data_IF_673762204134
#
_entry.id   IF_673762204134
#
_cell.length_a   1.000
_cell.length_b   1.000
_cell.length_c   1.000
_cell.angle_alpha   90.00
_cell.angle_beta   90.00
_cell.angle_gamma   90.00
#
_symmetry.space_group_name_H-M   'P 1'
#
loop_
_entity.id
_entity.type
_entity.pdbx_description
1 polymer ?
#
# COMPACT_ATOMS: atom_id res chain seq x y z
N UNK A 1 18.39 -7.85 -13.92
CA UNK A 1 16.83 -6.95 -13.84
C UNK A 1 16.16 -6.47 -12.74
N UNK A 2 15.73 -5.36 -12.97
CA UNK A 2 15.07 -5.38 -11.80
C UNK A 2 13.73 -5.71 -11.73
N UNK A 3 13.02 -6.09 -10.37
CA UNK A 3 11.85 -7.11 -9.63
C UNK A 3 10.88 -6.13 -10.70
N UNK A 4 10.14 -7.11 -10.91
CA UNK A 4 9.17 -6.81 -11.64
C UNK A 4 7.48 -7.59 -10.37
N UNK A 5 6.37 -6.61 -10.89
CA UNK A 5 5.48 -6.51 -10.40
C UNK A 5 5.03 -8.10 -10.15
N UNK A 6 4.89 -8.81 -8.97
CA UNK A 6 4.70 -10.22 -8.46
C UNK A 6 3.10 -10.75 -9.04
N UNK A 7 2.77 -11.98 -9.70
CA UNK A 7 1.39 -12.16 -9.43
C UNK A 7 0.08 -11.73 -9.02
N UNK A 8 0.92 -11.82 -7.33
CA UNK A 8 -0.10 -12.00 -6.08
C UNK A 8 0.15 -10.47 -6.45
N UNK A 9 0.89 -9.02 -6.15
CA UNK A 9 0.19 -8.07 -6.60
C UNK A 9 -0.35 -7.72 -7.73
N UNK A 10 -0.38 -8.16 -8.51
CA UNK A 10 -1.35 -8.23 -9.95
C UNK A 10 -2.74 -8.81 -9.24
N UNK A 11 -2.76 -9.80 -8.58
CA UNK A 11 -4.29 -10.54 -8.47
C UNK A 11 -5.06 -9.17 -7.44
N UNK A 12 -3.85 -8.67 -6.65
CA UNK A 12 -4.28 -7.00 -5.49
C UNK A 12 -4.91 -6.13 -6.61
N UNK A 13 -4.22 -5.56 -7.35
CA UNK A 13 -4.73 -5.15 -7.81
C UNK A 13 -6.01 -5.12 -8.89
N UNK A 14 -6.58 -6.19 -9.78
CA UNK A 14 -7.53 -6.18 -9.91
C UNK A 14 -8.83 -6.86 -9.16
N UNK A 15 -8.05 -7.49 -7.85
CA UNK A 15 -9.50 -7.38 -6.71
C UNK A 15 -9.70 -5.98 -6.20
N UNK A 16 -8.66 -4.93 -6.66
CA UNK A 16 -9.57 -3.36 -5.97
C UNK A 16 -10.23 -3.04 -7.48
N UNK A 17 -10.23 -2.98 -8.54
CA UNK A 17 -10.62 -2.77 -10.00
C UNK A 17 -11.95 -3.50 -9.39
N UNK A 18 -12.30 -4.93 -9.15
CA UNK A 18 -13.54 -5.21 -9.40
C UNK A 18 -14.31 -4.90 -8.29
N UNK A 19 -13.69 -4.61 -7.05
CA UNK A 19 -14.32 -3.99 -5.85
C UNK A 19 -14.82 -2.46 -6.02
N UNK A 20 -14.17 -1.80 -6.57
CA UNK A 20 -14.59 -0.58 -7.04
C UNK A 20 -15.60 -0.53 -8.43
N UNK A 21 -15.36 -1.41 -9.01
CA UNK A 21 -16.77 -1.48 -10.21
C UNK A 21 -17.95 -1.68 -9.31
N UNK A 22 -18.14 -2.71 -8.16
CA UNK A 22 -19.13 -2.83 -7.72
C UNK A 22 -19.52 -1.62 -6.59
N UNK A 23 -18.63 -0.70 -6.43
CA UNK A 23 -19.11 -0.02 -6.07
C UNK A 23 -20.06 1.17 -7.21
N UNK A 24 -19.00 1.48 -7.54
CA UNK A 24 -19.49 2.00 -9.18
C UNK A 24 -20.87 1.87 -9.08
N UNK A 25 -21.03 0.46 -9.56
CA UNK A 25 -22.82 0.27 -9.73
C UNK A 25 -23.62 0.61 -8.63
N UNK A 26 -23.51 0.45 -7.60
CA UNK A 26 -23.99 0.12 -6.23
C UNK A 26 -24.46 -0.67 -5.91
N UNK A 27 -23.34 -1.68 -5.97
CA UNK A 27 -23.30 -3.32 -5.63
C UNK A 27 -23.15 -3.43 -4.15
N UNK A 28 -23.77 -3.77 -3.19
CA UNK A 28 -23.22 -3.76 -1.64
C UNK A 28 -22.64 -5.41 -1.85
N UNK A 29 -20.96 -5.24 -0.85
CA UNK A 29 -20.62 -6.97 -1.18
C UNK A 29 -19.58 -6.73 0.12
N UNK A 30 -20.19 -6.12 0.80
CA UNK A 30 -19.88 -6.22 2.20
C UNK A 30 -20.76 -7.84 3.38
N UNK A 31 -19.47 -8.34 3.77
CA UNK A 31 -19.96 -9.63 4.58
C UNK A 31 -19.75 -10.73 3.36
N UNK A 32 -20.01 -10.49 2.17
CA UNK A 32 -19.49 -11.38 0.65
C UNK A 32 -18.03 -12.02 0.53
N UNK A 33 -18.07 -13.15 -0.04
CA UNK A 33 -16.48 -13.64 -0.54
C UNK A 33 -16.14 -13.26 -1.68
N UNK A 34 -14.93 -13.31 -2.35
CA UNK A 34 -14.56 -12.90 -3.71
C UNK A 34 -15.37 -14.45 -4.55
N UNK A 35 -15.45 -15.56 -3.83
CA UNK A 35 -16.77 -16.75 -4.64
C UNK A 35 -17.94 -16.33 -5.12
N UNK A 36 -18.50 -15.59 -4.53
CA UNK A 36 -20.08 -15.42 -4.25
C UNK A 36 -20.66 -14.03 -5.62
N UNK A 37 -19.54 -13.94 -5.84
CA UNK A 37 -19.09 -12.71 -6.69
C UNK A 37 -20.64 -12.22 -8.06
N UNK A 38 -21.51 -10.95 -7.64
CA UNK A 38 -22.78 -10.59 -8.51
C UNK A 38 -21.79 -10.59 -9.61
N UNK A 39 -22.91 -10.78 -11.19
CA UNK A 39 -22.27 -10.36 -12.36
C UNK A 39 -22.32 -8.76 -12.53
N UNK A 40 -20.80 -8.78 -12.79
CA UNK A 40 -20.72 -7.21 -13.38
C UNK A 40 -20.55 -7.37 -14.83
N UNK A 41 -21.14 -6.38 -15.34
CA UNK A 41 -20.41 -5.70 -17.26
C UNK A 41 -18.99 -5.30 -17.51
N UNK A 42 -18.55 -5.38 -18.34
CA UNK A 42 -17.06 -5.04 -19.05
C UNK A 42 -16.87 -3.37 -18.56
N UNK A 43 -17.96 -2.72 -18.83
CA UNK A 43 -17.76 -1.68 -18.73
C UNK A 43 -17.72 -1.10 -17.22
N UNK A 44 -18.52 -1.14 -16.21
CA UNK A 44 -17.94 -1.41 -14.86
C UNK A 44 -16.26 -1.59 -15.24
N UNK A 45 -16.05 -2.94 -14.99
CA UNK A 45 -14.26 -3.02 -15.03
C UNK A 45 -13.93 -2.23 -15.54
N UNK A 46 -13.95 -1.69 -16.63
CA UNK A 46 -13.13 -0.77 -17.57
C UNK A 46 -13.27 0.49 -17.15
N UNK A 47 -14.43 1.01 -16.76
CA UNK A 47 -14.46 2.20 -16.07
C UNK A 47 -13.75 2.50 -14.44
N UNK A 48 -13.86 1.56 -13.73
CA UNK A 48 -13.39 1.43 -12.33
C UNK A 48 -11.83 1.26 -12.95
N UNK A 49 -10.98 0.47 -13.42
CA UNK A 49 -9.38 0.42 -13.72
C UNK A 49 -9.25 1.94 -14.02
N UNK A 50 -9.96 2.75 -15.05
CA UNK A 50 -9.01 3.94 -15.48
C UNK A 50 -9.64 4.60 -14.77
N UNK A 51 -10.49 5.10 -13.78
CA UNK A 51 -10.85 5.85 -12.93
C UNK A 51 -9.63 5.76 -11.70
N UNK A 52 -9.47 4.41 -10.78
CA UNK A 52 -8.23 4.30 -10.09
C UNK A 52 -6.97 4.61 -10.82
N UNK A 53 -6.61 4.11 -11.76
CA UNK A 53 -5.17 4.98 -12.49
C UNK A 53 -5.16 6.11 -12.70
N UNK A 54 -6.20 6.77 -12.74
CA UNK A 54 -6.30 8.79 -13.24
C UNK A 54 -6.17 9.22 -11.38
N UNK A 55 -7.11 8.23 -10.75
CA UNK A 55 -7.33 8.99 -9.46
C UNK A 55 -5.31 8.65 -8.78
N UNK A 56 -4.60 7.49 -8.72
CA UNK A 56 -3.10 7.31 -8.28
C UNK A 56 -2.55 8.10 -8.53
N UNK A 57 -2.93 8.70 -10.66
CA UNK A 57 -1.76 9.55 -10.97
C UNK A 57 -1.87 10.96 -10.51
N UNK A 58 -3.16 11.74 -10.09
CA UNK A 58 -2.96 12.73 -9.43
C UNK A 58 -2.47 12.46 -7.80
N UNK A 59 -2.68 11.41 -7.82
CA UNK A 59 -2.15 11.26 -5.94
C UNK A 59 -0.62 11.56 -6.26
N UNK A 60 -0.04 10.62 -6.96
CA UNK A 60 1.32 10.21 -7.03
C UNK A 60 2.08 11.34 -7.65
N UNK A 61 1.70 12.77 -8.15
CA UNK A 61 2.35 13.96 -7.93
C UNK A 61 3.10 13.21 -9.91
N UNK A 62 2.95 12.12 -10.39
CA UNK A 62 3.41 12.47 -11.68
C UNK A 62 3.60 13.09 -12.68
N UNK A 63 4.15 14.05 -13.04
CA UNK A 63 4.34 15.32 -13.79
C UNK A 63 5.21 14.76 -15.42
N UNK A 64 4.40 15.03 -16.48
CA UNK A 64 5.27 14.66 -17.86
C UNK A 64 5.51 15.93 -18.55
N UNK A 65 5.06 16.92 -17.81
CA UNK A 65 5.35 18.56 -18.61
C UNK A 65 7.00 18.28 -19.15
N UNK A 66 6.89 18.48 -20.72
CA UNK A 66 8.47 18.54 -21.03
C UNK A 66 9.25 16.89 -21.22
N UNK A 67 8.55 16.28 -20.77
CA UNK A 67 8.93 15.02 -21.09
C UNK A 67 8.94 14.68 -22.48
N UNK A 68 10.42 14.41 -23.17
CA UNK A 68 10.97 13.79 -24.68
C UNK A 68 11.07 12.37 -24.87
N UNK A 69 10.25 11.31 -25.44
CA UNK A 69 10.72 10.38 -25.54
C UNK A 69 12.24 10.23 -26.00
N UNK A 70 12.85 9.06 -25.03
CA UNK A 70 14.01 8.62 -25.48
C UNK A 70 15.41 9.41 -25.30
N UNK A 71 15.12 10.95 -24.87
CA UNK A 71 16.02 12.15 -25.15
C UNK A 71 17.20 11.47 -24.42
N UNK A 72 17.23 10.97 -23.29
CA UNK A 72 18.77 10.76 -22.17
C UNK A 72 19.07 9.17 -22.80
N UNK A 73 18.50 8.21 -23.63
CA UNK A 73 18.76 7.06 -24.26
C UNK A 73 20.39 6.94 -23.75
N UNK A 74 21.03 7.31 -24.81
CA UNK A 74 22.49 7.40 -24.77
C UNK A 74 22.96 7.74 -23.73
N UNK A 75 23.28 8.71 -23.02
CA UNK A 75 23.54 9.26 -21.74
C UNK A 75 23.30 8.24 -21.06
N UNK A 76 22.18 7.91 -20.52
CA UNK A 76 21.90 6.59 -19.48
C UNK A 76 23.13 5.53 -20.04
N UNK A 77 22.64 5.18 -21.17
CA UNK A 77 23.63 3.98 -21.61
C UNK A 77 24.76 4.12 -21.45
N UNK A 78 25.29 4.82 -22.11
CA UNK A 78 26.89 5.29 -22.14
C UNK A 78 27.65 5.19 -20.24
N UNK A 79 26.73 5.78 -19.69
CA UNK A 79 26.99 6.13 -18.11
C UNK A 79 27.04 4.57 -17.52
N UNK A 80 26.00 3.93 -18.02
CA UNK A 80 25.72 2.16 -17.68
C UNK A 80 26.88 1.19 -17.98
N UNK A 81 26.77 1.81 -19.08
CA UNK A 81 28.45 0.70 -19.78
C UNK A 81 29.87 1.14 -19.35
N UNK A 82 30.35 2.50 -19.22
CA UNK A 82 31.52 2.75 -18.34
C UNK A 82 31.16 2.10 -16.59
N UNK A 83 30.03 2.05 -16.37
CA UNK A 83 29.73 1.64 -14.71
C UNK A 83 30.40 0.30 -14.79
N UNK A 84 29.77 -0.50 -15.74
CA UNK A 84 30.22 -2.14 -15.87
C UNK A 84 31.26 -2.85 -16.36
N UNK A 85 31.58 -1.37 -17.38
CA UNK A 85 33.32 -2.27 -18.06
C UNK A 85 34.14 -2.09 -17.14
N UNK A 86 34.33 -1.65 -16.01
CA UNK A 86 35.22 -0.98 -15.28
C UNK A 86 34.78 -2.00 -13.96
N UNK A 87 33.84 -2.82 -13.76
CA UNK A 87 33.78 -3.48 -12.66
C UNK A 87 34.90 -5.24 -13.13
N UNK A 88 35.39 -5.51 -11.82
CA UNK A 88 36.07 -6.96 -12.02
C UNK A 88 35.01 -8.40 -12.11
N UNK A 89 34.22 -8.35 -12.98
CA UNK A 89 33.59 -9.15 -13.75
C UNK A 89 33.21 -9.88 -14.70
N UNK A 90 32.99 -11.61 -14.78
CA UNK A 90 32.80 -12.40 -15.97
C UNK A 90 32.36 -11.44 -17.12
N UNK A 91 32.85 -11.80 -18.38
CA UNK A 91 31.72 -11.34 -19.67
C UNK A 91 30.72 -11.58 -19.50
N UNK A 92 30.25 -12.78 -19.34
CA UNK A 92 28.57 -13.00 -19.10
C UNK A 92 27.94 -12.18 -17.95
N UNK A 93 28.88 -11.60 -16.98
CA UNK A 93 27.79 -10.76 -16.17
C UNK A 93 27.67 -10.04 -16.45
N UNK A 94 28.52 -9.15 -17.12
CA UNK A 94 28.53 -7.75 -17.62
C UNK A 94 27.52 -7.65 -18.67
N UNK A 95 27.40 -8.70 -20.07
CA UNK A 95 26.48 -8.90 -20.95
C UNK A 95 25.17 -8.87 -19.89
N UNK A 96 24.81 -9.82 -19.05
CA UNK A 96 23.55 -9.84 -18.37
C UNK A 96 22.90 -8.62 -17.71
N UNK A 97 24.06 -7.87 -17.06
CA UNK A 97 23.59 -6.78 -16.34
C UNK A 97 23.07 -5.78 -17.65
N UNK A 98 24.04 -5.29 -18.28
CA UNK A 98 23.71 -4.52 -19.81
C UNK A 98 22.55 -4.72 -20.47
N UNK A 99 22.30 -5.82 -20.60
CA UNK A 99 20.67 -6.20 -21.08
C UNK A 99 19.84 -6.19 -20.93
N UNK A 100 20.31 -6.79 -19.07
CA UNK A 100 18.94 -6.31 -17.89
C UNK A 100 18.34 -4.56 -18.11
N UNK A 101 19.71 -3.80 -17.55
CA UNK A 101 19.27 -2.74 -17.84
C UNK A 101 18.74 -1.92 -18.69
N UNK A 102 18.99 -2.42 -20.11
CA UNK A 102 18.43 -2.13 -21.26
C UNK A 102 17.03 -2.27 -21.03
N UNK A 103 16.87 -3.71 -21.07
CA UNK A 103 15.46 -4.00 -20.98
C UNK A 103 14.26 -2.84 -19.94
N UNK A 104 14.88 -2.87 -18.92
CA UNK A 104 14.58 -2.15 -17.64
C UNK A 104 14.14 -0.35 -18.17
N UNK A 105 15.37 -0.09 -19.02
CA UNK A 105 15.32 1.28 -19.68
C UNK A 105 14.06 1.47 -20.25
N UNK A 106 14.39 0.59 -21.47
CA UNK A 106 13.00 0.34 -22.85
C UNK A 106 11.56 0.28 -21.64
N UNK A 107 11.32 -0.61 -21.03
CA UNK A 107 9.71 -0.57 -20.39
C UNK A 107 9.78 0.66 -19.72
N UNK A 108 10.99 1.27 -18.67
CA UNK A 108 9.87 2.65 -18.07
C UNK A 108 9.79 3.65 -19.55
N UNK A 109 10.14 3.92 -20.37
CA UNK A 109 10.21 4.81 -21.73
C UNK A 109 9.14 4.43 -21.92
N UNK A 110 8.52 3.24 -22.15
CA UNK A 110 7.41 2.62 -22.89
C UNK A 110 6.52 2.89 -21.86
N UNK A 111 6.12 3.08 -20.51
CA UNK A 111 5.52 3.50 -19.67
C UNK A 111 5.08 4.63 -19.61
N UNK A 112 6.03 5.60 -19.45
CA UNK A 112 5.75 7.20 -19.20
C UNK A 112 5.82 7.75 -20.98
N UNK A 113 5.81 7.08 -21.75
CA UNK A 113 5.62 7.41 -23.20
C UNK A 113 3.87 7.11 -23.48
N UNK A 114 3.20 5.44 -22.51
CA UNK A 114 2.01 5.55 -22.74
C UNK A 114 0.78 6.35 -22.01
N UNK A 115 1.42 6.56 -20.80
CA UNK A 115 0.89 8.12 -19.75
C UNK A 115 1.10 8.97 -20.66
N UNK A 116 2.16 9.60 -21.31
CA UNK A 116 1.54 10.80 -22.07
C UNK A 116 0.56 10.76 -23.11
N UNK A 117 0.52 9.65 -23.72
CA UNK A 117 -0.35 9.47 -24.91
C UNK A 117 -1.76 9.18 -24.95
N UNK A 118 -1.92 8.36 -23.30
CA UNK A 118 -3.48 8.05 -23.10
C UNK A 118 -4.21 8.65 -22.04
N UNK A 119 -2.80 9.51 -21.15
CA UNK A 119 -3.18 9.95 -19.77
C UNK A 119 -3.16 8.78 -18.60
N UNK A 120 -2.74 7.14 -19.03
CA UNK A 120 -2.59 6.26 -18.22
C UNK A 120 -1.60 5.66 -18.39
N UNK A 121 -1.46 4.27 -17.44
CA UNK A 121 0.01 3.67 -17.50
C UNK A 121 -0.67 2.11 -17.93
N UNK A 122 0.40 1.10 -18.18
CA UNK A 122 0.00 -0.20 -18.23
C UNK A 122 -0.18 -1.19 -16.82
N UNK A 123 -0.92 -1.85 -16.41
CA UNK A 123 -0.97 -2.94 -15.34
C UNK A 123 -0.34 -4.35 -15.88
N UNK A 124 0.22 -4.41 -16.72
CA UNK A 124 0.89 -5.75 -17.91
C UNK A 124 2.16 -6.08 -16.40
N UNK A 125 2.45 -7.35 -16.64
CA UNK A 125 3.20 -8.09 -15.16
C UNK A 125 4.82 -7.63 -15.65
N UNK A 126 5.15 -7.27 -16.98
CA UNK A 126 6.03 -7.41 -18.08
C UNK A 126 6.45 -5.96 -17.88
N UNK A 127 5.52 -5.07 -17.75
CA UNK A 127 5.55 -3.50 -18.07
C UNK A 127 5.94 -2.71 -16.77
N UNK A 128 5.38 -2.95 -15.71
CA UNK A 128 4.73 -2.44 -14.25
C UNK A 128 5.81 -3.20 -13.18
N UNK A 129 7.02 -1.85 -12.64
CA UNK A 129 7.38 -1.76 -11.75
C UNK A 129 7.24 -2.58 -10.67
N UNK A 130 7.70 -3.33 -9.75
CA UNK A 130 7.61 -4.10 -8.60
C UNK A 130 6.79 -2.47 -7.15
N UNK A 131 8.12 -2.01 -7.33
CA UNK A 131 7.74 -0.75 -6.32
C UNK A 131 6.45 0.09 -6.98
N UNK A 132 6.40 0.19 -8.13
CA UNK A 132 5.35 0.96 -8.77
C UNK A 132 3.66 0.34 -8.70
N UNK A 133 4.04 -0.82 -8.56
CA UNK A 133 2.97 -1.84 -7.81
C UNK A 133 2.36 -1.86 -6.49
N UNK A 134 3.72 -1.95 -5.74
CA UNK A 134 3.37 -2.12 -4.20
C UNK A 134 2.93 -0.02 -4.04
N UNK A 135 3.28 0.55 -4.49
CA UNK A 135 3.20 1.96 -4.40
C UNK A 135 1.73 2.15 -4.60
N UNK A 136 0.46 2.00 -5.57
CA UNK A 136 -0.08 1.87 -6.07
C UNK A 136 -1.10 1.37 -5.22
N UNK A 137 -0.55 -0.63 -4.94
CA UNK A 137 -1.74 -0.80 -3.75
C UNK A 137 -1.94 -0.46 -2.66
N UNK A 138 -0.46 0.25 -1.87
CA UNK A 138 -0.76 0.84 -0.88
C UNK A 138 -1.56 2.33 -1.08
N UNK A 139 -1.79 2.69 -1.88
CA UNK A 139 -2.61 4.59 -2.40
C UNK A 139 -4.01 3.41 -2.33
N UNK A 140 -3.95 2.29 -3.21
CA UNK A 140 -5.97 1.73 -3.13
C UNK A 140 -5.92 1.63 -1.92
N UNK A 141 -5.05 0.82 -1.06
CA UNK A 141 -6.15 0.34 0.32
C UNK A 141 -6.34 1.44 0.75
N UNK A 142 -5.59 2.62 0.95
CA UNK A 142 -5.83 3.48 1.93
C UNK A 142 -6.99 4.85 1.29
N UNK A 143 -7.05 4.79 0.13
CA UNK A 143 -8.18 5.32 -0.67
C UNK A 143 -9.40 4.34 -0.39
N UNK A 144 -9.42 3.79 -0.44
CA UNK A 144 -10.33 2.40 -0.19
C UNK A 144 -11.48 2.59 0.88
N UNK A 145 -9.99 2.78 2.27
CA UNK A 145 -10.72 2.92 3.77
C UNK A 145 -11.23 4.03 3.84
N UNK A 146 -10.67 5.53 3.52
CA UNK A 146 -10.72 6.67 3.31
C UNK A 146 -12.20 7.25 2.89
N UNK A 147 -12.48 6.39 1.62
CA UNK A 147 -14.15 6.17 1.15
C UNK A 147 -14.87 5.52 1.38
N UNK A 148 -14.67 4.59 2.61
CA UNK A 148 -15.62 3.53 2.84
C UNK A 148 -16.04 2.71 1.67
N UNK A 149 -15.11 2.47 0.86
CA UNK A 149 -15.46 0.66 -0.53
C UNK A 149 -14.74 -0.08 0.58
N UNK A 150 -15.97 -0.64 0.05
CA UNK A 150 -16.07 -2.15 0.96
C UNK A 150 -15.20 -3.55 -0.05
N UNK A 151 -14.02 -4.05 0.63
CA UNK A 151 -13.17 -4.71 0.05
C UNK A 151 -13.72 -6.26 0.87
N UNK A 152 -13.33 -7.30 -0.23
CA UNK A 152 -12.80 -8.96 -0.34
C UNK A 152 -12.10 -8.69 1.18
N UNK A 153 -12.81 -9.82 2.01
CA UNK A 153 -11.40 -10.51 3.07
C UNK A 153 -10.34 -10.83 2.65
N UNK A 154 -10.32 -11.69 1.73
CA UNK A 154 -9.15 -12.13 1.31
C UNK A 154 -8.16 -11.54 0.32
N UNK A 155 -8.98 -10.13 -0.23
CA UNK A 155 -7.62 -8.97 -0.41
C UNK A 155 -7.36 -8.48 0.36
N UNK A 156 -7.99 -7.91 1.73
CA UNK A 156 -7.03 -7.86 2.89
C UNK A 156 -6.47 -8.24 3.56
N UNK A 157 -6.57 -9.57 3.32
CA UNK A 157 -5.48 -10.35 4.24
C UNK A 157 -4.18 -10.62 3.51
N UNK A 158 -4.56 -10.63 2.02
CA UNK A 158 -3.30 -10.79 0.82
C UNK A 158 -2.24 -9.15 1.11
N UNK A 159 -2.95 -8.14 1.37
CA UNK A 159 -2.31 -7.42 1.33
C UNK A 159 -1.64 -6.90 2.79
N UNK A 160 -2.31 -7.33 3.68
CA UNK A 160 -1.72 -7.66 4.87
C UNK A 160 -0.19 -8.51 4.93
N UNK A 161 -0.15 -9.95 4.46
CA UNK A 161 1.12 -10.39 4.31
C UNK A 161 1.80 -10.15 3.49
N UNK A 162 1.53 -8.74 2.25
CA UNK A 162 2.60 -8.37 1.89
C UNK A 162 3.16 -7.23 2.69
N UNK A 163 2.16 -6.15 3.33
CA UNK A 163 2.41 -4.71 3.98
C UNK A 163 1.93 -4.68 5.40
N UNK A 164 2.48 -5.47 6.26
CA UNK A 164 1.81 -6.04 7.75
C UNK A 164 1.68 -4.05 8.35
N UNK A 165 2.92 -3.58 8.60
CA UNK A 165 2.66 -2.53 8.92
C UNK A 165 2.02 -1.23 8.53
N UNK A 166 1.86 -1.25 7.33
CA UNK A 166 0.89 -0.28 5.94
C UNK A 166 -0.53 -0.86 6.63
N UNK A 167 -1.34 -1.87 6.33
CA UNK A 167 -1.88 -2.67 6.70
C UNK A 167 -2.88 -2.13 8.28
N UNK A 168 -1.75 -2.23 9.31
CA UNK A 168 -2.17 -1.92 10.72
C UNK A 168 -2.16 -0.25 10.84
N UNK A 169 -1.39 0.51 10.31
CA UNK A 169 -1.10 1.81 10.33
C UNK A 169 -2.92 2.68 9.52
N UNK A 170 -3.21 2.07 7.85
CA UNK A 170 -4.47 2.33 7.85
C UNK A 170 -5.06 2.63 8.35
N UNK A 171 -5.65 0.93 9.49
CA UNK A 171 -6.76 1.13 10.17
C UNK A 171 -6.57 1.78 11.52
N UNK A 172 -5.94 2.30 12.07
CA UNK A 172 -5.34 3.26 13.00
C UNK A 172 -5.97 4.34 12.53
N UNK A 173 -5.50 4.72 10.79
CA UNK A 173 -5.71 6.46 10.87
C UNK A 173 -7.05 6.43 10.01
N UNK A 174 -7.89 5.16 9.87
CA UNK A 174 -9.66 5.30 9.41
C UNK A 174 -10.39 4.87 10.41
N UNK A 175 -10.05 4.56 11.42
CA UNK A 175 -10.44 4.06 12.88
C UNK A 175 -11.94 3.10 11.99
N UNK A 176 -10.71 1.85 11.80
CA UNK A 176 -11.05 0.14 11.39
C UNK A 176 -10.31 -0.58 12.33
N UNK A 177 -11.36 -1.79 12.80
CA UNK A 177 -10.83 -2.74 13.67
C UNK A 177 -9.70 -3.62 12.77
N UNK A 178 -8.39 -3.60 12.91
CA UNK A 178 -7.14 -4.58 12.55
C UNK A 178 -7.77 -5.88 12.48
N UNK A 179 -8.81 -6.47 12.87
CA UNK A 179 -9.16 -7.37 12.73
C UNK A 179 -10.07 -8.15 12.34
N UNK A 180 -11.55 -7.28 12.38
CA UNK A 180 -12.64 -7.05 11.31
C UNK A 180 -12.94 -6.33 10.87
N UNK A 181 -12.45 -4.77 10.29
CA UNK A 181 -12.70 -3.78 9.89
C UNK A 181 -13.90 -2.80 10.56
N UNK A 182 -14.64 -3.88 11.62
CA UNK A 182 -15.16 -2.88 12.30
C UNK A 182 -15.18 -1.86 12.73
N UNK A 183 -16.32 -0.57 12.73
CA UNK A 183 -16.37 0.70 13.57
C UNK A 183 -17.17 0.97 14.76
N UNK A 184 -16.97 1.25 16.19
CA UNK A 184 -16.59 2.19 16.28
C UNK A 184 -15.42 1.20 16.63
N UNK A 185 -14.01 2.29 17.00
CA UNK A 185 -12.43 1.06 17.61
C UNK A 185 -11.75 2.06 18.53
N UNK A 186 -11.57 1.62 19.37
CA UNK A 186 -10.45 2.09 20.20
C UNK A 186 -8.80 2.12 19.69
N UNK A 187 -8.19 2.89 20.05
CA UNK A 187 -6.72 3.09 19.53
C UNK A 187 -6.19 2.59 21.21
N UNK A 188 -5.43 1.85 20.93
CA UNK A 188 -5.29 0.51 21.82
C UNK A 188 -3.64 0.46 21.68
N UNK A 189 -2.73 0.45 23.17
CA UNK A 189 -1.30 0.35 23.29
C UNK A 189 -1.30 -1.34 23.29
N UNK A 190 -0.31 -2.02 22.39
CA UNK A 190 -0.50 -3.39 22.17
C UNK A 190 -0.04 -3.92 23.58
N UNK A 191 0.87 -3.36 23.95
CA UNK A 191 1.31 -3.83 25.50
C UNK A 191 0.56 -2.47 26.25
N UNK A 192 0.22 -3.17 27.52
CA UNK A 192 -0.34 -2.53 28.35
C UNK A 192 -0.31 -1.11 28.66
N UNK A 193 -0.86 -0.21 28.68
CA UNK A 193 -0.14 1.01 28.77
C UNK A 193 0.08 1.41 30.12
N UNK A 194 0.20 0.82 31.23
CA UNK A 194 0.56 0.48 32.58
C UNK A 194 2.69 0.42 32.50
N UNK A 195 2.51 -0.52 31.23
CA UNK A 195 4.21 -0.50 31.39
C UNK A 195 4.80 0.69 30.42
N UNK A 196 4.53 1.61 29.79
CA UNK A 196 4.14 2.62 29.65
C UNK A 196 4.43 3.99 30.56
N UNK A 197 4.18 3.84 31.81
CA UNK A 197 3.73 4.57 33.38
C UNK A 197 2.93 6.02 32.25
N UNK A 198 1.75 5.06 32.07
CA UNK A 198 0.41 5.67 31.91
C UNK A 198 0.31 6.66 30.60
N UNK A 199 -0.50 6.81 29.94
CA UNK A 199 -1.07 7.94 29.39
C UNK A 199 -0.38 9.39 29.51
N UNK A 200 -0.37 9.77 30.33
CA UNK A 200 0.57 11.21 30.74
C UNK A 200 2.00 11.05 30.57
N UNK A 201 2.48 10.04 29.92
CA UNK A 201 3.88 9.38 29.46
C UNK A 201 3.93 9.12 28.35
N UNK A 202 2.58 9.01 27.54
CA UNK A 202 2.64 8.39 26.30
C UNK A 202 3.67 9.53 25.07
N UNK A 203 4.77 9.13 24.92
CA UNK A 203 5.28 9.76 23.68
C UNK A 203 5.50 9.27 22.26
N UNK A 204 4.24 8.10 22.20
CA UNK A 204 4.45 7.06 20.75
C UNK A 204 5.41 6.28 20.96
N UNK A 205 6.28 5.91 21.84
CA UNK A 205 6.74 5.02 21.89
C UNK A 205 6.79 3.25 22.11
N UNK A 206 5.49 3.29 22.36
CA UNK A 206 4.91 2.31 22.21
C UNK A 206 4.52 1.53 20.74
N UNK A 207 3.93 0.33 20.72
CA UNK A 207 3.18 -0.34 19.35
C UNK A 207 1.50 -0.12 19.77
N UNK A 208 1.01 0.17 19.22
CA UNK A 208 0.06 0.52 19.07
C UNK A 208 -1.16 -0.23 17.87
N UNK A 209 -2.54 -0.43 17.95
CA UNK A 209 -3.65 -1.13 16.99
C UNK A 209 -4.84 -0.44 17.49
N UNK A 210 -5.73 -0.88 16.00
CA UNK A 210 -6.33 -0.38 16.63
C UNK A 210 -8.06 -1.39 16.70
N UNK A 211 -8.74 -1.78 17.51
CA UNK A 211 -9.63 -2.81 17.81
C UNK A 211 -10.77 -2.08 18.30
N UNK A 212 -11.94 -3.00 17.67
CA UNK A 212 -12.92 -2.72 18.26
C UNK A 212 -13.38 -3.31 19.49
N UNK A 213 -14.35 -2.93 19.95
CA UNK A 213 -14.51 -3.47 21.64
C UNK A 213 -14.65 -5.16 21.65
N UNK A 214 -15.16 -5.41 20.74
CA UNK A 214 -15.26 -7.18 20.83
C UNK A 214 -13.57 -7.93 20.69
N UNK A 215 -12.93 -7.26 20.05
CA UNK A 215 -11.39 -7.53 20.11
C UNK A 215 -10.67 -7.14 21.10
N UNK A 216 -10.99 -5.58 21.22
CA UNK A 216 -9.79 -5.11 22.38
C UNK A 216 -10.13 -5.97 23.96
N UNK A 217 -11.54 -6.13 24.34
CA UNK A 217 -12.05 -7.07 25.33
C UNK A 217 -11.21 -8.30 25.39
N UNK A 218 -11.57 -9.04 23.82
CA UNK A 218 -10.79 -10.55 23.97
C UNK A 218 -9.12 -10.34 24.01
N UNK A 219 -8.10 -9.41 23.23
CA UNK A 219 -7.02 -9.24 23.81
C UNK A 219 -6.41 -8.98 25.26
N UNK A 220 -7.58 -8.69 26.13
CA UNK A 220 -7.41 -8.42 27.36
C UNK A 220 -7.50 -9.76 28.40
N UNK A 221 -8.71 -10.33 28.08
CA UNK A 221 -8.66 -11.84 28.54
C UNK A 221 -7.60 -13.04 28.01
N UNK A 222 -7.78 -12.96 27.23
CA UNK A 222 -6.70 -13.97 26.27
C UNK A 222 -4.53 -13.33 26.36
N UNK A 223 -5.06 -12.67 26.59
CA UNK A 223 -3.52 -12.01 26.54
C UNK A 223 -2.83 -11.75 24.92
N UNK A 224 -1.88 -11.15 25.13
CA UNK A 224 -1.26 -10.32 23.71
C UNK A 224 -0.81 -11.82 22.84
N UNK A 225 0.19 -12.51 23.09
CA UNK A 225 0.51 -13.96 22.47
C UNK A 225 -0.60 -14.82 21.94
N UNK A 226 -1.78 -14.71 22.48
CA UNK A 226 -2.61 -16.34 22.34
C UNK A 226 -3.52 -15.05 21.20
N UNK A 227 -3.61 -13.82 21.67
CA UNK A 227 -4.74 -12.47 20.51
C UNK A 227 -3.60 -12.70 19.00
N UNK A 228 -2.55 -12.82 19.46
CA UNK A 228 -1.45 -12.48 17.70
C UNK A 228 -1.76 -14.16 17.17
N UNK A 229 -1.89 -15.04 17.67
CA UNK A 229 -1.56 -16.30 17.37
C UNK A 229 -3.03 -16.41 16.80
N UNK A 230 -4.39 -16.00 16.96
CA UNK A 230 -5.59 -16.23 16.76
C UNK A 230 -5.79 -15.26 15.16
N UNK A 231 -5.43 -13.86 15.33
CA UNK A 231 -6.12 -13.38 14.37
C UNK A 231 -4.62 -13.01 13.77
N UNK A 232 -3.17 -13.40 14.05
CA UNK A 232 -2.06 -12.86 13.12
C UNK A 232 -1.66 -11.59 13.10
N UNK A 233 -2.60 -10.39 13.81
CA UNK A 233 -2.53 -9.08 13.94
C UNK A 233 -1.49 -8.76 15.25
N UNK A 234 -0.43 -7.92 15.02
CA UNK A 234 -0.17 -7.22 16.37
C UNK A 234 0.35 -5.48 15.94
N UNK A 235 0.16 -4.74 17.12
CA UNK A 235 0.46 -3.62 17.20
C UNK A 235 2.22 -3.20 16.26
N UNK A 236 2.11 -2.26 16.00
CA UNK A 236 3.14 -1.21 15.21
C UNK A 236 3.92 0.00 16.13
N UNK A 237 5.41 -0.20 15.74
CA UNK A 237 5.39 1.38 16.23
C UNK A 237 5.56 2.34 15.01
N UNK A 238 5.28 3.62 15.38
CA UNK A 238 5.09 4.38 14.77
C UNK A 238 5.98 5.39 14.32
N UNK A 239 6.52 6.19 13.33
CA UNK A 239 6.94 7.19 13.32
C UNK A 239 6.65 8.62 13.83
N UNK A 240 7.55 9.54 13.93
CA UNK A 240 7.50 10.73 13.86
C UNK A 240 5.94 11.45 13.70
N UNK A 241 6.18 11.08 11.89
CA UNK A 241 4.88 12.09 11.53
C UNK A 241 3.83 11.03 11.15
N UNK A 242 3.87 9.66 11.61
CA UNK A 242 2.69 9.09 12.06
C UNK A 242 1.72 9.17 13.48
N UNK A 243 2.86 9.72 14.64
CA UNK A 243 2.45 10.28 15.80
C UNK A 243 1.63 11.43 15.43
N UNK A 244 2.35 12.28 14.73
CA UNK A 244 2.31 13.79 14.66
C UNK A 244 0.30 13.62 13.51
N UNK A 245 0.52 12.64 12.83
CA UNK A 245 -1.17 12.66 11.82
C UNK A 245 -1.87 11.92 12.93
N UNK A 246 -1.84 10.55 13.71
CA UNK A 246 -2.96 9.62 14.77
C UNK A 246 -3.09 11.03 15.82
N UNK A 247 -2.37 11.64 16.54
CA UNK A 247 -2.53 13.08 17.56
C UNK A 247 -3.83 13.57 16.84
N UNK A 248 -3.79 13.84 15.96
CA UNK A 248 -5.04 14.93 15.23
C UNK A 248 -6.11 14.27 15.72
N UNK A 249 -6.18 12.63 15.28
CA UNK A 249 -7.53 11.89 15.11
C UNK A 249 -7.93 11.53 16.44
N UNK A 250 -6.67 11.23 17.52
CA UNK A 250 -6.85 10.22 19.09
C UNK A 250 -6.29 11.76 19.85
N UNK A 251 -7.00 12.33 20.45
CA UNK A 251 -6.87 13.19 21.18
C UNK A 251 -6.34 12.73 22.77
N UNK A 252 -7.02 11.57 23.01
CA UNK A 252 -6.34 10.90 24.39
C UNK A 252 -5.12 10.43 24.17
N UNK A 253 -4.76 10.15 23.55
CA UNK A 253 -2.74 9.63 23.54
C UNK A 253 -2.00 10.41 22.92
N UNK A 254 -0.58 10.02 22.90
CA UNK A 254 0.70 11.07 22.49
C UNK A 254 0.60 12.01 23.74
N UNK A 255 -0.02 12.18 25.02
CA UNK A 255 0.54 13.22 25.52
C UNK A 255 1.38 14.45 26.37
N UNK A 256 2.19 13.13 26.01
CA UNK A 256 3.72 13.79 26.37
C UNK A 256 4.63 14.05 24.90
N UNK A 257 3.74 14.05 24.14
CA UNK A 257 4.74 13.95 22.79
C UNK A 257 4.51 15.07 22.28
N UNK A 258 5.98 15.98 22.10
CA UNK A 258 6.02 17.38 21.53
C UNK A 258 6.62 17.50 20.39
N UNK A 259 5.81 17.99 19.46
CA UNK A 259 6.14 18.07 18.31
C UNK A 259 7.45 19.40 18.35
N UNK A 260 8.65 19.30 17.55
CA UNK A 260 9.48 19.67 17.44
C UNK A 260 8.81 21.29 16.83
N UNK A 261 9.36 22.60 17.18
CA UNK A 261 9.10 24.09 16.76
C UNK A 261 9.78 23.80 15.60
N UNK A 262 9.33 23.76 14.09
CA UNK A 262 10.58 24.45 13.33
C UNK A 262 10.32 25.78 13.45
#
# INVERSE_FOLDING_TARGET
>A
MAKRMSRENQKLIYWFIDCYAYHLKGVDINWKSSKEKPNISDYFLYKAKEDLKKLYIRHSGINLKGYKPFKNIEEKLRIRLSEVLDKNYTKETKVNIVTNDLIDFVREEMQRFLLTLTGTFSLKLDMMSNNGAIAFTNYLFDYFLQNDIAMWEEMQMLYKQQNEEKYIYAKLKYKRCAVCNRTPVDFEHWQSAGSLGGYANDKGQGRYISLCRQHHTEKHDIGVEAFERKYNVRGIYLDYEQIKELKKIYKNHFKAFKEDKE
#
